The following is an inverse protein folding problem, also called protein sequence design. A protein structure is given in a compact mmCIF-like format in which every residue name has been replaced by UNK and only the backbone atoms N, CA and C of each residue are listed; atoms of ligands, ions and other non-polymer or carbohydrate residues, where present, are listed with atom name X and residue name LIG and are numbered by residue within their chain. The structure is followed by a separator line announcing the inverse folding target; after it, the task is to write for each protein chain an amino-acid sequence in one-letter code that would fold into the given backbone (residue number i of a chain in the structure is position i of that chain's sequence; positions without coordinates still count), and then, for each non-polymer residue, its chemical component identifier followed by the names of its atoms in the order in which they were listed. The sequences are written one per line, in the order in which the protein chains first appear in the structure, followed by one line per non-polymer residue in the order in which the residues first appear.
data_IF_006586616508
#
_entry.id   IF_006586616508
#
_cell.length_a   1.000
_cell.length_b   1.000
_cell.length_c   1.000
_cell.angle_alpha   90.00
_cell.angle_beta   90.00
_cell.angle_gamma   90.00
#
_symmetry.space_group_name_H-M   'P 1'
#
loop_
_entity.id
_entity.type
_entity.pdbx_description
1 polymer ?
#
# COMPACT_ATOMS: atom_id res chain seq x y z
N UNK A 1 -32.37 -34.51 33.31
CA UNK A 1 -32.02 -33.90 31.83
C UNK A 1 -31.08 -33.01 31.86
N UNK A 2 -29.70 -33.54 30.78
CA UNK A 2 -28.63 -32.47 30.58
C UNK A 2 -27.94 -33.05 29.25
N UNK A 3 -28.82 -32.92 28.44
CA UNK A 3 -28.30 -33.62 27.11
C UNK A 3 -26.86 -31.93 26.58
N UNK A 4 -25.68 -32.99 26.78
CA UNK A 4 -25.16 -31.93 25.91
C UNK A 4 -24.53 -32.15 24.88
N UNK A 5 -25.00 -30.58 23.90
CA UNK A 5 -25.10 -31.19 22.71
C UNK A 5 -23.52 -30.10 22.37
N UNK A 6 -22.31 -31.30 22.52
CA UNK A 6 -20.71 -30.70 21.86
C UNK A 6 -21.58 -30.55 20.46
N UNK A 7 -21.34 -29.15 19.92
CA UNK A 7 -21.32 -28.86 18.63
C UNK A 7 -19.81 -28.24 18.41
N UNK A 8 -19.30 -29.84 17.91
CA UNK A 8 -17.79 -29.76 17.41
C UNK A 8 -18.21 -28.69 15.93
N UNK A 9 -17.84 -27.62 16.22
CA UNK A 9 -17.51 -26.43 15.15
C UNK A 9 -16.58 -26.79 14.56
N UNK A 10 -16.47 -27.85 13.63
CA UNK A 10 -15.41 -28.17 12.66
C UNK A 10 -15.70 -26.68 11.84
N UNK A 11 -14.17 -26.14 12.07
CA UNK A 11 -13.85 -24.93 11.13
C UNK A 11 -13.19 -25.30 10.33
N UNK A 12 -13.92 -26.02 8.86
CA UNK A 12 -14.01 -25.86 7.83
C UNK A 12 -12.75 -25.04 7.78
N UNK A 13 -11.68 -25.06 7.73
CA UNK A 13 -10.73 -23.71 7.32
C UNK A 13 -11.15 -23.49 6.06
N UNK A 14 -11.48 -22.78 5.63
CA UNK A 14 -11.54 -22.32 4.23
C UNK A 14 -10.23 -21.29 3.68
N UNK A 15 -9.46 -21.87 3.05
CA UNK A 15 -8.14 -21.58 2.62
C UNK A 15 -8.82 -20.95 0.96
N UNK A 16 -8.97 -19.52 1.26
CA UNK A 16 -9.02 -18.82 -0.38
C UNK A 16 -7.95 -18.78 -0.91
N UNK A 17 -7.79 -19.75 -1.93
CA UNK A 17 -6.72 -20.45 -3.02
C UNK A 17 -6.87 -18.96 -3.88
N UNK A 18 -7.36 -18.07 -3.15
CA UNK A 18 -7.61 -16.55 -4.07
C UNK A 18 -6.26 -15.24 -3.08
N UNK A 19 -5.55 -15.98 -2.57
CA UNK A 19 -4.40 -15.36 -2.50
C UNK A 19 -3.60 -14.64 -3.77
N UNK A 20 -4.43 -13.24 -4.08
CA UNK A 20 -3.92 -12.33 -5.59
C UNK A 20 -2.63 -12.75 -5.87
N UNK A 21 -2.96 -13.53 -7.31
CA UNK A 21 -2.32 -13.73 -8.26
C UNK A 21 -1.69 -12.43 -8.66
N UNK A 22 -0.34 -12.23 -8.57
CA UNK A 22 0.08 -10.83 -8.77
C UNK A 22 -0.26 -10.46 -10.22
N UNK A 23 -0.50 -9.13 -10.39
CA UNK A 23 -1.11 -8.79 -11.49
C UNK A 23 -0.23 -9.24 -12.77
N UNK A 24 -0.23 -9.88 -14.08
CA UNK A 24 -0.22 -10.78 -15.10
C UNK A 24 0.85 -9.44 -15.85
N UNK A 25 1.96 -8.87 -15.70
CA UNK A 25 2.33 -8.48 -16.25
C UNK A 25 3.75 -8.60 -17.18
N UNK A 26 3.52 -8.63 -18.27
CA UNK A 26 4.56 -8.77 -19.58
C UNK A 26 5.51 -8.45 -19.79
N UNK A 27 5.28 -6.90 -20.22
CA UNK A 27 7.04 -5.83 -20.12
C UNK A 27 7.80 -5.64 -18.72
N UNK A 28 8.90 -6.45 -19.19
CA UNK A 28 9.28 -7.17 -17.87
C UNK A 28 10.01 -5.24 -17.05
N UNK A 29 9.92 -4.03 -17.78
CA UNK A 29 10.70 -2.94 -17.16
C UNK A 29 9.01 -2.27 -16.57
N UNK A 30 8.63 -2.85 -16.70
CA UNK A 30 7.14 -2.39 -15.93
C UNK A 30 6.69 -3.47 -14.73
N UNK A 31 6.91 -4.44 -15.09
CA UNK A 31 7.45 -5.47 -14.05
C UNK A 31 7.88 -5.75 -12.90
N UNK A 32 9.24 -4.72 -13.27
CA UNK A 32 10.22 -4.64 -12.51
C UNK A 32 10.22 -3.29 -11.65
N UNK A 33 8.95 -2.07 -12.42
CA UNK A 33 8.85 -0.94 -11.88
C UNK A 33 8.03 -1.31 -10.51
N UNK A 34 6.93 -1.97 -10.97
CA UNK A 34 5.56 -2.59 -10.52
C UNK A 34 6.63 -3.60 -8.71
N UNK A 35 7.06 -4.01 -8.84
CA UNK A 35 7.65 -5.06 -7.85
C UNK A 35 8.62 -3.38 -7.31
N UNK A 36 9.63 -3.08 -7.25
CA UNK A 36 10.09 -1.78 -6.65
C UNK A 36 9.76 -1.15 -6.02
N UNK A 37 7.97 -0.65 -6.60
CA UNK A 37 7.34 0.13 -6.06
C UNK A 37 6.47 -0.64 -5.05
N UNK A 38 6.03 -2.00 -4.99
CA UNK A 38 5.72 -2.80 -4.29
C UNK A 38 6.13 -2.98 -3.05
N UNK A 39 7.41 -2.86 -3.28
CA UNK A 39 8.40 -3.46 -2.46
C UNK A 39 8.87 -1.90 -1.26
N UNK A 40 8.53 -0.95 -1.64
CA UNK A 40 8.97 0.46 -1.07
C UNK A 40 7.91 0.76 0.14
N UNK A 41 8.57 1.10 0.93
CA UNK A 41 7.80 1.90 1.68
C UNK A 41 7.17 3.04 1.31
N UNK A 42 5.83 3.14 1.63
CA UNK A 42 5.03 4.29 0.77
C UNK A 42 4.79 5.28 1.80
N UNK A 43 5.27 5.36 3.12
CA UNK A 43 5.65 6.37 3.90
C UNK A 43 6.46 7.16 3.39
N UNK A 44 7.40 7.29 2.76
CA UNK A 44 8.45 7.84 1.88
C UNK A 44 8.86 7.31 0.81
N UNK A 45 8.42 7.24 -0.33
CA UNK A 45 8.48 7.00 -2.13
C UNK A 45 10.42 7.25 -1.89
N UNK A 46 11.25 6.19 -2.32
CA UNK A 46 12.58 6.56 -2.78
C UNK A 46 12.57 7.20 -4.33
N UNK A 47 12.98 8.30 -4.39
CA UNK A 47 13.22 9.27 -5.67
C UNK A 47 13.41 8.19 -6.41
N UNK A 48 14.55 7.24 -6.51
CA UNK A 48 15.03 6.11 -7.74
C UNK A 48 13.47 5.74 -8.18
N UNK A 49 12.85 4.79 -7.36
CA UNK A 49 11.48 4.03 -7.48
C UNK A 49 10.43 4.75 -8.43
N UNK A 50 10.13 6.20 -7.98
CA UNK A 50 9.25 7.32 -8.45
C UNK A 50 10.11 7.22 -10.04
N UNK A 51 11.48 7.43 -10.35
CA UNK A 51 11.90 7.99 -11.59
C UNK A 51 11.46 6.69 -12.44
N UNK A 52 11.74 5.50 -11.83
CA UNK A 52 11.75 4.31 -12.22
C UNK A 52 10.17 3.77 -13.00
N UNK A 53 9.20 4.26 -11.90
CA UNK A 53 7.64 4.27 -12.31
C UNK A 53 7.39 5.14 -13.43
N UNK A 54 7.59 6.27 -13.21
CA UNK A 54 7.40 7.34 -14.12
C UNK A 54 8.33 7.01 -15.65
N UNK A 55 9.14 6.59 -15.84
CA UNK A 55 10.16 5.68 -16.96
C UNK A 55 9.22 4.82 -17.43
N UNK A 56 8.91 3.74 -16.35
CA UNK A 56 8.31 2.38 -16.97
C UNK A 56 6.63 3.46 -17.62
N UNK A 57 6.01 3.97 -17.19
CA UNK A 57 4.71 4.63 -17.50
C UNK A 57 4.77 5.74 -18.81
N UNK A 58 5.92 6.26 -19.11
CA UNK A 58 6.17 6.81 -19.73
C UNK A 58 6.53 6.22 -21.69
N UNK A 59 6.52 5.19 -21.72
CA UNK A 59 6.86 4.45 -22.55
C UNK A 59 5.85 4.19 -23.49
N UNK A 60 5.57 3.76 -24.51
CA UNK A 60 4.61 3.16 -24.96
C UNK A 60 4.82 1.44 -25.40
N UNK A 61 4.19 0.85 -24.63
CA UNK A 61 4.58 -0.35 -25.19
C UNK A 61 3.00 -1.31 -25.20
N UNK A 62 3.05 -2.27 -25.52
CA UNK A 62 1.91 -3.36 -26.09
C UNK A 62 1.05 -3.52 -24.83
N UNK A 63 1.75 -3.60 -23.67
CA UNK A 63 1.47 -4.03 -22.31
C UNK A 63 0.53 -3.09 -21.52
N UNK A 64 -0.38 -2.35 -22.05
CA UNK A 64 -1.75 -1.52 -21.35
C UNK A 64 -2.21 -1.95 -20.25
N UNK A 65 -2.57 -3.45 -19.89
CA UNK A 65 -2.70 -4.22 -19.14
C UNK A 65 -1.97 -3.76 -17.76
N UNK A 66 -0.52 -4.33 -18.06
CA UNK A 66 1.13 -4.17 -16.95
C UNK A 66 0.80 -1.95 -16.76
N UNK A 67 0.52 -1.40 -17.79
CA UNK A 67 0.41 -0.16 -17.28
C UNK A 67 -0.18 0.51 -16.63
N UNK A 68 -1.80 0.37 -16.91
CA UNK A 68 -2.99 0.65 -15.93
C UNK A 68 -2.68 -0.01 -14.67
N UNK A 69 -2.40 -1.04 -14.59
CA UNK A 69 -1.29 -1.74 -12.82
C UNK A 69 -0.71 -1.27 -12.26
N UNK A 70 0.03 -0.70 -13.06
CA UNK A 70 1.50 -0.22 -12.88
C UNK A 70 0.88 1.82 -12.56
N UNK A 71 -0.03 2.09 -12.61
CA UNK A 71 -0.58 3.67 -13.00
C UNK A 71 -1.33 3.42 -11.79
N UNK A 72 -2.37 2.53 -11.54
CA UNK A 72 -3.17 2.25 -10.39
C UNK A 72 -2.32 2.54 -8.78
N UNK A 73 -1.36 1.82 -8.83
CA UNK A 73 -0.66 1.32 -7.84
C UNK A 73 0.38 2.34 -7.20
N UNK A 74 1.04 3.17 -8.14
CA UNK A 74 1.92 4.56 -7.96
C UNK A 74 0.98 5.87 -7.60
N UNK A 75 -0.07 5.96 -8.23
CA UNK A 75 -1.37 6.93 -8.07
C UNK A 75 -1.44 6.40 -6.65
N UNK A 76 -1.83 4.98 -6.31
CA UNK A 76 -2.14 5.02 -4.72
C UNK A 76 -1.36 5.11 -3.57
N UNK A 77 0.28 4.99 -4.22
CA UNK A 77 1.53 5.05 -3.34
C UNK A 77 1.84 6.61 -2.70
N UNK A 78 1.57 7.32 -4.09
CA UNK A 78 1.58 8.89 -3.87
C UNK A 78 0.26 9.85 -2.97
N UNK A 79 -0.73 8.98 -3.16
CA UNK A 79 -1.72 9.04 -2.11
C UNK A 79 -1.84 8.95 -0.79
N UNK A 80 -0.98 8.01 -0.39
CA UNK A 80 -0.52 7.63 1.29
C UNK A 80 0.49 8.15 1.25
N UNK A 81 1.83 8.32 0.52
CA UNK A 81 2.38 9.65 1.37
C UNK A 81 1.89 10.96 1.51
N UNK A 82 1.26 11.62 0.82
CA UNK A 82 0.46 13.21 0.90
C UNK A 82 -0.56 12.74 2.21
N UNK A 83 -1.10 11.46 2.55
CA UNK A 83 -1.98 11.55 3.50
C UNK A 83 -1.07 11.31 5.07
N UNK A 84 0.26 10.69 4.92
CA UNK A 84 1.07 10.42 5.85
C UNK A 84 1.36 11.90 6.36
N UNK A 85 1.77 12.81 4.75
CA UNK A 85 2.47 13.92 5.48
C UNK A 85 0.83 14.58 6.36
N UNK A 86 -0.28 14.38 6.03
CA UNK A 86 -1.27 15.39 6.69
C UNK A 86 -1.22 14.88 8.14
N UNK A 87 -0.91 13.75 8.23
CA UNK A 87 -1.12 13.04 9.61
C UNK A 87 -0.34 13.57 10.42
N UNK A 88 1.10 13.89 9.88
CA UNK A 88 2.46 14.16 10.71
C UNK A 88 2.05 16.11 10.84
N UNK A 89 1.75 16.26 9.94
CA UNK A 89 1.02 17.55 10.17
C UNK A 89 0.16 18.11 11.44
N UNK A 90 -0.71 17.18 11.25
CA UNK A 90 -1.99 17.54 12.39
C UNK A 90 -1.23 16.97 14.16
N UNK A 91 -0.28 15.90 13.53
CA UNK A 91 0.61 15.43 15.05
C UNK A 91 1.46 16.69 15.81
N UNK A 92 2.19 17.47 15.28
CA UNK A 92 2.84 18.52 15.32
C UNK A 92 2.05 19.65 16.15
N UNK A 93 0.75 20.15 14.86
CA UNK A 93 0.05 21.00 16.04
C UNK A 93 -0.29 20.73 17.08
N UNK A 94 -0.68 19.19 17.45
CA UNK A 94 -1.41 18.58 18.96
C UNK A 94 -0.08 18.58 19.42
N UNK A 95 1.45 18.37 19.28
CA UNK A 95 1.81 18.47 20.32
C UNK A 95 2.50 19.39 20.54
N UNK A 96 2.18 20.85 19.63
CA UNK A 96 2.12 22.67 20.17
C UNK A 96 1.24 22.29 21.23
N UNK A 97 -0.25 22.42 20.95
CA UNK A 97 -1.15 22.84 21.99
C UNK A 97 -1.10 21.88 23.10
N UNK A 98 -0.34 20.84 23.23
CA UNK A 98 0.13 20.13 24.65
C UNK A 98 0.78 20.48 25.09
N UNK A 99 2.37 20.89 24.37
CA UNK A 99 3.78 21.28 24.75
C UNK A 99 3.35 22.96 25.54
N UNK A 100 2.05 23.92 24.74
CA UNK A 100 1.98 25.10 25.82
C UNK A 100 1.14 24.78 27.33
N UNK A 101 1.11 23.68 27.56
CA UNK A 101 0.25 23.32 29.10
C UNK A 101 1.33 23.07 30.06
N UNK A 102 2.50 22.86 29.42
CA UNK A 102 3.83 22.60 30.38
C UNK A 102 4.22 23.67 30.86
N UNK A 103 3.75 24.87 30.91
CA UNK A 103 4.43 26.08 31.91
C UNK A 103 3.68 25.93 32.87
N UNK A 104 3.78 25.58 33.99
CA UNK A 104 3.89 25.60 35.39
C UNK A 104 4.90 25.46 36.20
N UNK A 105 4.88 27.13 35.95
CA UNK A 105 6.38 27.90 37.26
C UNK A 105 5.33 28.73 37.57
#
# INVERSE_FOLDING_TARGET
CRSSLVMSIGCNRSFSEDVAHMPVIRDPEIQRAFKDLMAADWGELPASVIHDAKSALSRNNDDKAGQEVLKNVFSAAEAVEEFIGIIMNIKMEFDDEIGLSGEVL
#
